data_IF_079168616205
#
_entry.id   IF_079168616205
#
_cell.length_a   1.000
_cell.length_b   1.000
_cell.length_c   1.000
_cell.angle_alpha   90.00
_cell.angle_beta   90.00
_cell.angle_gamma   90.00
#
_symmetry.space_group_name_H-M   'P 1'
#
loop_
_entity.id
_entity.type
_entity.pdbx_description
1 polymer ?
#
# COMPACT_ATOMS: atom_id res chain seq x y z
N UNK A 1 16.83 -6.43 -10.55
CA UNK A 1 15.67 -6.98 -10.75
C UNK A 1 15.25 -8.17 -9.73
N UNK A 2 13.67 -8.21 -9.52
CA UNK A 2 13.19 -9.31 -8.80
C UNK A 2 12.31 -9.32 -9.43
N UNK A 3 11.87 -11.24 -8.72
CA UNK A 3 10.25 -11.88 -9.18
C UNK A 3 10.05 -12.14 -7.64
N UNK A 4 8.96 -11.66 -7.45
CA UNK A 4 8.41 -11.73 -5.53
C UNK A 4 7.11 -12.73 -6.14
N UNK A 5 7.04 -13.61 -4.96
CA UNK A 5 5.13 -13.98 -5.30
C UNK A 5 4.50 -13.75 -4.48
N UNK A 6 3.66 -12.90 -4.79
CA UNK A 6 2.17 -12.56 -4.01
C UNK A 6 1.14 -12.58 -4.03
N UNK A 7 0.66 -13.99 -3.22
CA UNK A 7 -0.70 -14.60 -3.10
C UNK A 7 -0.66 -15.37 -4.64
N UNK A 8 -1.38 -15.30 -5.74
CA UNK A 8 -1.34 -15.60 -7.26
C UNK A 8 -0.83 -14.77 -8.02
N UNK A 9 0.08 -13.61 -7.65
CA UNK A 9 0.61 -12.90 -8.52
C UNK A 9 2.10 -12.90 -8.44
N UNK A 10 2.38 -12.37 -9.30
CA UNK A 10 3.94 -11.52 -8.94
C UNK A 10 4.58 -10.13 -8.70
N UNK A 11 5.02 -10.36 -8.21
CA UNK A 11 5.68 -8.71 -8.21
C UNK A 11 6.91 -8.72 -8.95
N UNK A 12 7.28 -7.99 -9.99
CA UNK A 12 7.78 -7.68 -10.82
C UNK A 12 8.82 -6.60 -11.02
N UNK A 13 9.96 -6.10 -10.34
CA UNK A 13 10.77 -5.04 -10.33
C UNK A 13 12.06 -4.90 -10.07
N UNK A 14 12.63 -3.88 -10.27
CA UNK A 14 12.23 -2.32 -10.25
C UNK A 14 13.17 -1.77 -11.37
N UNK A 15 12.53 -0.52 -12.29
CA UNK A 15 13.08 0.74 -12.40
C UNK A 15 14.12 1.13 -11.13
N UNK A 16 14.66 2.37 -11.55
CA UNK A 16 15.74 2.90 -10.98
C UNK A 16 16.26 4.17 -11.71
N UNK A 17 15.37 5.35 -11.80
CA UNK A 17 15.62 6.13 -13.08
C UNK A 17 15.36 7.33 -12.07
N UNK A 18 16.09 8.95 -12.34
CA UNK A 18 15.92 10.33 -12.00
C UNK A 18 14.15 10.78 -12.04
N UNK A 19 14.00 11.30 -11.28
CA UNK A 19 12.50 11.73 -11.19
C UNK A 19 12.84 13.12 -10.85
N UNK A 20 12.44 14.14 -11.57
CA UNK A 20 12.28 15.65 -11.43
C UNK A 20 10.90 16.37 -11.20
N UNK A 21 10.36 15.58 -11.57
CA UNK A 21 8.76 16.08 -11.91
C UNK A 21 8.20 16.27 -10.78
N UNK A 22 6.60 16.14 -10.85
CA UNK A 22 5.97 15.92 -9.48
C UNK A 22 5.65 14.82 -8.49
N UNK A 23 6.44 15.07 -7.33
CA UNK A 23 6.27 14.22 -6.37
C UNK A 23 5.24 13.56 -5.60
N UNK A 24 3.90 14.02 -5.76
CA UNK A 24 2.73 13.68 -4.96
C UNK A 24 2.65 12.14 -5.81
N UNK A 25 2.27 12.09 -7.36
CA UNK A 25 2.28 11.38 -8.27
C UNK A 25 3.35 10.82 -8.96
N UNK A 26 4.34 10.15 -8.49
CA UNK A 26 5.26 9.48 -9.47
C UNK A 26 4.72 8.60 -10.30
N UNK A 27 5.15 8.77 -11.75
CA UNK A 27 4.31 7.98 -12.91
C UNK A 27 5.33 6.56 -13.32
N UNK A 28 4.63 5.45 -13.74
CA UNK A 28 5.41 4.88 -14.56
C UNK A 28 5.46 4.66 -16.33
N UNK A 29 6.72 4.52 -17.24
CA UNK A 29 6.38 4.91 -18.55
C UNK A 29 6.11 3.82 -19.14
N UNK A 30 5.42 3.64 -20.28
CA UNK A 30 5.53 2.48 -21.01
C UNK A 30 7.63 1.63 -20.98
N UNK A 31 8.03 2.40 -21.26
CA UNK A 31 9.41 2.34 -21.31
C UNK A 31 9.70 1.97 -19.77
N UNK A 32 9.57 1.67 -18.71
CA UNK A 32 10.03 1.46 -17.80
C UNK A 32 9.25 -0.26 -17.24
N UNK A 33 8.12 -0.03 -18.35
CA UNK A 33 7.44 -1.62 -18.34
C UNK A 33 7.87 -2.30 -19.30
N UNK A 34 8.51 -2.09 -20.32
CA UNK A 34 9.24 -2.39 -21.74
C UNK A 34 10.50 -2.97 -21.30
N UNK A 35 10.86 -2.09 -20.14
CA UNK A 35 12.07 -2.81 -19.41
C UNK A 35 12.22 -3.74 -18.59
N UNK A 36 11.43 -3.69 -17.59
CA UNK A 36 11.14 -4.82 -16.84
C UNK A 36 10.52 -6.05 -17.48
N UNK A 37 9.89 -6.10 -18.74
CA UNK A 37 9.43 -7.42 -19.71
C UNK A 37 10.71 -7.80 -20.39
N UNK A 38 11.15 -7.04 -20.75
CA UNK A 38 12.31 -7.69 -21.60
C UNK A 38 13.73 -8.26 -20.79
N UNK A 39 13.73 -7.90 -19.26
CA UNK A 39 14.75 -8.34 -18.07
C UNK A 39 14.24 -10.16 -17.62
N UNK A 40 12.61 -9.64 -17.70
CA UNK A 40 12.19 -10.80 -17.23
C UNK A 40 12.18 -12.19 -18.03
N UNK A 41 11.71 -11.95 -19.47
CA UNK A 41 11.60 -12.80 -20.37
C UNK A 41 12.58 -13.37 -20.64
N UNK A 42 13.83 -12.85 -19.86
CA UNK A 42 15.11 -13.77 -20.37
C UNK A 42 15.36 -15.02 -19.39
N UNK A 43 14.27 -15.20 -18.39
CA UNK A 43 14.78 -16.06 -17.68
C UNK A 43 13.82 -16.25 -17.72
N UNK A 44 12.26 -16.07 -17.83
CA UNK A 44 11.16 -17.40 -17.76
C UNK A 44 11.16 -18.13 -18.55
N UNK A 45 10.46 -19.28 -18.86
CA UNK A 45 9.85 -20.04 -19.91
C UNK A 45 8.67 -19.51 -20.73
N UNK A 46 7.78 -18.66 -20.28
CA UNK A 46 6.92 -18.11 -20.89
C UNK A 46 7.21 -16.91 -21.15
N UNK A 47 6.77 -16.10 -22.18
CA UNK A 47 6.93 -14.75 -22.50
C UNK A 47 5.67 -14.25 -21.58
N UNK A 48 5.89 -13.04 -20.94
CA UNK A 48 5.07 -11.95 -20.67
C UNK A 48 4.67 -11.02 -21.78
N UNK A 49 4.07 -10.21 -21.75
CA UNK A 49 3.46 -9.20 -22.40
C UNK A 49 2.75 -8.17 -21.57
N UNK A 50 2.72 -7.19 -22.12
CA UNK A 50 1.71 -5.47 -21.64
C UNK A 50 0.52 -6.07 -20.89
N UNK A 51 -0.18 -7.19 -21.54
CA UNK A 51 -1.60 -7.93 -21.44
C UNK A 51 -1.43 -8.67 -20.55
N UNK A 52 -0.04 -9.36 -19.36
CA UNK A 52 -0.48 -10.03 -18.53
C UNK A 52 -0.35 -8.83 -17.39
N UNK A 53 0.38 -7.63 -17.80
CA UNK A 53 0.35 -6.51 -16.33
C UNK A 53 -0.93 -6.40 -15.71
N UNK A 54 -1.69 -6.77 -14.31
CA UNK A 54 -2.38 -6.58 -13.78
C UNK A 54 -2.40 -5.10 -13.16
N UNK A 55 -1.20 -4.91 -12.81
CA UNK A 55 -0.95 -3.74 -11.96
C UNK A 55 0.82 -2.86 -11.96
N UNK A 56 0.48 -1.37 -11.91
CA UNK A 56 1.75 -1.12 -12.04
C UNK A 56 1.55 0.16 -10.84
N UNK A 57 2.73 0.44 -10.37
CA UNK A 57 2.78 1.30 -9.45
C UNK A 57 4.21 1.78 -9.08
N UNK A 58 4.42 3.11 -9.02
CA UNK A 58 5.50 3.71 -8.76
C UNK A 58 5.93 4.62 -7.64
N UNK A 59 6.83 5.03 -7.01
CA UNK A 59 7.46 5.40 -5.90
C UNK A 59 8.63 6.09 -5.76
N UNK A 60 8.65 6.84 -5.34
CA UNK A 60 10.46 8.14 -5.05
C UNK A 60 10.95 7.29 -3.66
N UNK A 61 12.53 6.98 -4.20
CA UNK A 61 13.26 6.87 -2.65
C UNK A 61 13.74 7.42 -2.56
N UNK A 62 14.03 8.59 -1.44
CA UNK A 62 14.32 9.63 -0.42
C UNK A 62 16.06 9.50 -0.49
N UNK A 63 16.51 9.22 -1.31
CA UNK A 63 18.07 10.03 -1.30
C UNK A 63 18.25 10.58 -0.90
N UNK A 64 19.68 10.83 -0.06
CA UNK A 64 20.60 11.24 0.32
C UNK A 64 21.55 12.41 -0.96
N UNK A 65 21.68 13.36 -0.84
CA UNK A 65 22.50 14.19 -2.07
C UNK A 65 23.83 13.90 -1.47
N UNK A 66 24.30 13.33 -2.22
CA UNK A 66 26.23 12.60 -2.20
C UNK A 66 27.33 13.31 -3.24
N UNK A 67 28.26 12.60 -2.99
CA UNK A 67 29.16 13.09 -4.37
C UNK A 67 29.06 12.22 -5.38
N UNK A 68 27.86 11.61 -5.70
CA UNK A 68 27.77 10.75 -6.74
C UNK A 68 26.67 11.44 -7.92
N UNK A 69 26.42 11.26 -8.98
CA UNK A 69 25.74 11.59 -9.83
C UNK A 69 24.75 10.75 -10.17
N UNK A 70 25.34 9.28 -9.84
CA UNK A 70 24.26 8.48 -10.47
C UNK A 70 23.52 7.92 -8.99
N UNK A 71 22.27 8.14 -9.09
CA UNK A 71 21.13 7.67 -8.44
C UNK A 71 21.42 6.27 -7.78
N UNK A 72 21.86 5.15 -8.09
CA UNK A 72 22.16 3.74 -8.10
C UNK A 72 23.35 3.51 -7.12
N UNK A 73 24.11 4.92 -7.18
CA UNK A 73 25.17 4.92 -5.93
C UNK A 73 25.10 5.28 -4.87
N UNK A 74 24.40 6.17 -4.95
CA UNK A 74 24.08 6.97 -3.42
C UNK A 74 23.76 6.46 -2.27
N UNK A 75 24.07 6.62 -1.40
CA UNK A 75 23.69 5.89 0.07
C UNK A 75 21.92 5.95 0.40
N UNK A 76 21.79 4.45 0.75
CA UNK A 76 20.49 4.19 1.29
C UNK A 76 20.29 4.56 2.99
N UNK A 77 21.71 4.73 3.47
CA UNK A 77 21.44 4.85 4.78
C UNK A 77 20.80 6.49 5.20
N UNK A 78 19.77 6.09 6.43
CA UNK A 78 19.02 7.29 7.10
C UNK A 78 20.44 8.20 7.70
N UNK A 79 20.09 9.74 7.76
CA UNK A 79 20.79 10.44 8.77
C UNK A 79 20.02 11.13 9.34
N UNK A 80 20.31 11.83 10.75
CA UNK A 80 19.54 12.50 11.57
C UNK A 80 20.68 14.08 11.35
N UNK A 81 19.60 15.19 11.27
CA UNK A 81 20.08 16.24 10.99
C UNK A 81 19.66 17.19 12.13
N UNK A 82 20.29 18.62 12.61
CA UNK A 82 19.72 19.74 13.28
C UNK A 82 20.17 20.70 11.88
N UNK A 83 19.07 21.01 11.05
CA UNK A 83 19.40 21.89 10.29
C UNK A 83 18.88 23.44 10.84
N UNK A 84 18.29 23.34 11.95
CA UNK A 84 18.24 24.33 12.85
C UNK A 84 18.23 24.29 14.23
N UNK A 85 18.54 25.48 15.45
CA UNK A 85 18.28 24.98 16.39
C UNK A 85 16.73 24.36 16.90
N UNK A 86 16.21 23.26 17.67
CA UNK A 86 15.37 22.99 18.22
C UNK A 86 14.70 21.78 17.07
N UNK A 87 15.20 21.96 15.76
CA UNK A 87 14.80 21.07 14.73
C UNK A 87 15.84 19.65 14.40
N UNK A 88 15.30 18.96 14.78
CA UNK A 88 16.15 17.56 14.20
C UNK A 88 14.63 17.26 13.25
N UNK A 89 15.73 16.70 11.92
CA UNK A 89 15.20 15.70 10.57
C UNK A 89 15.77 14.58 10.13
N UNK A 90 14.89 13.25 10.14
CA UNK A 90 15.48 12.32 9.39
C UNK A 90 14.96 12.18 7.82
N UNK A 91 16.30 12.14 6.97
CA UNK A 91 15.71 11.64 5.92
C UNK A 91 16.75 10.38 5.44
N UNK A 92 16.39 9.96 4.07
CA UNK A 92 17.00 8.99 3.40
C UNK A 92 16.40 7.74 4.38
N UNK A 93 17.28 6.34 4.41
CA UNK A 93 16.76 4.92 4.71
C UNK A 93 15.90 4.40 3.66
N UNK A 94 15.28 3.07 4.74
CA UNK A 94 14.61 2.32 3.82
C UNK A 94 13.11 2.14 5.11
N UNK A 95 11.71 1.58 3.94
CA UNK A 95 10.85 1.55 5.04
C UNK A 95 11.20 0.14 5.92
N UNK A 96 11.73 -0.94 5.23
CA UNK A 96 12.44 -2.14 6.13
C UNK A 96 13.67 -1.37 7.53
N UNK A 97 13.85 -0.18 7.55
CA UNK A 97 14.33 0.26 8.57
C UNK A 97 13.71 0.89 9.43
N UNK A 98 12.85 1.41 9.25
CA UNK A 98 11.54 2.50 9.89
C UNK A 98 12.07 2.75 11.35
N UNK A 99 12.64 1.20 11.76
CA UNK A 99 11.93 1.16 13.66
C UNK A 99 13.32 1.89 14.07
N UNK A 100 14.56 1.54 13.31
CA UNK A 100 16.12 2.49 13.73
C UNK A 100 15.84 3.73 13.10
N UNK A 101 15.35 4.01 12.21
CA UNK A 101 15.36 5.62 11.97
C UNK A 101 14.64 6.17 12.86
N UNK A 102 13.62 5.37 13.54
CA UNK A 102 12.69 6.24 14.17
C UNK A 102 13.39 6.57 16.04
N UNK A 103 14.15 5.07 16.38
CA UNK A 103 15.06 4.78 17.56
C UNK A 103 15.93 6.28 17.53
N UNK A 104 16.77 6.51 16.59
CA UNK A 104 17.70 7.70 16.09
C UNK A 104 17.21 9.12 16.06
N UNK A 105 16.10 9.28 15.72
CA UNK A 105 15.48 10.44 15.01
C UNK A 105 14.75 11.07 16.55
N UNK A 106 14.39 9.76 17.52
CA UNK A 106 13.82 10.20 18.68
C UNK A 106 15.24 10.50 20.06
N UNK A 107 15.92 9.50 19.56
CA UNK A 107 16.81 9.47 20.87
C UNK A 107 18.06 10.82 20.83
N UNK A 108 18.32 11.35 19.15
CA UNK A 108 18.48 12.46 18.97
C UNK A 108 17.99 13.86 19.37
N UNK A 109 16.80 14.18 19.20
CA UNK A 109 15.77 15.18 19.74
C UNK A 109 15.28 14.87 21.42
N UNK A 110 15.30 13.86 22.34
CA UNK A 110 15.90 13.52 23.66
C UNK A 110 16.58 14.02 24.05
N UNK A 111 18.00 14.66 23.48
CA UNK A 111 19.20 14.92 23.99
C UNK A 111 19.10 16.66 24.18
N UNK A 112 18.07 17.34 23.61
CA UNK A 112 17.83 18.20 23.61
C UNK A 112 16.55 18.83 24.93
N UNK A 113 16.08 18.04 25.35
CA UNK A 113 15.26 18.05 26.24
C UNK A 113 15.43 18.31 27.64
N UNK A 114 16.70 17.78 28.10
CA UNK A 114 16.96 18.10 29.58
C UNK A 114 16.43 17.05 30.02
N UNK A 115 17.32 16.04 31.23
CA UNK A 115 16.37 15.38 31.73
C UNK A 115 16.93 13.66 31.56
N UNK A 116 16.54 12.63 32.33
CA UNK A 116 16.89 11.25 32.50
C UNK A 116 15.61 11.06 31.07
N UNK A 117 16.53 10.72 29.54
CA UNK A 117 15.02 9.84 29.33
C UNK A 117 15.32 8.72 28.84
N UNK A 118 14.80 7.21 29.03
CA UNK A 118 15.01 5.73 28.85
C UNK A 118 15.52 5.68 27.48
N UNK A 119 16.48 4.88 27.18
CA UNK A 119 16.67 4.52 26.27
C UNK A 119 15.54 3.61 25.08
N UNK A 120 15.38 3.78 23.97
CA UNK A 120 14.35 2.79 23.35
C UNK A 120 13.83 1.25 23.35
N UNK A 121 12.94 1.46 23.96
CA UNK A 121 12.54 -0.04 24.00
C UNK A 121 11.86 -1.15 22.65
N UNK A 122 11.75 0.07 21.94
CA UNK A 122 10.79 -0.81 20.69
C UNK A 122 11.86 -1.96 19.64
N UNK A 123 12.47 -2.49 19.76
CA UNK A 123 13.09 -3.65 19.38
C UNK A 123 12.36 -5.00 20.22
N UNK A 124 11.76 -4.58 21.50
CA UNK A 124 11.32 -5.80 22.06
C UNK A 124 9.56 -5.14 22.06
N UNK A 125 8.87 -4.83 20.76
CA UNK A 125 7.81 -4.17 21.37
C UNK A 125 7.62 -4.72 20.34
N UNK A 126 6.17 -5.79 19.82
CA UNK A 126 5.98 -6.84 18.82
C UNK A 126 4.96 -5.68 18.14
N UNK A 127 4.99 -5.73 16.40
CA UNK A 127 3.95 -5.27 15.83
C UNK A 127 2.34 -5.41 16.17
N UNK A 128 1.64 -4.53 15.96
CA UNK A 128 0.23 -4.98 16.19
C UNK A 128 0.25 -6.18 15.50
N UNK A 129 -1.33 -6.83 15.55
CA UNK A 129 -1.59 -7.93 15.44
C UNK A 129 -0.51 -9.55 15.57
N UNK A 130 0.69 -9.19 15.76
CA UNK A 130 1.52 -10.08 16.06
C UNK A 130 1.65 -10.88 17.62
N UNK A 131 1.41 -10.21 18.40
CA UNK A 131 1.27 -11.21 19.53
C UNK A 131 -0.15 -11.84 19.82
N UNK A 132 0.24 -13.63 19.93
CA UNK A 132 -0.71 -14.65 19.76
C UNK A 132 -0.48 -15.37 17.84
N UNK A 133 -0.13 -14.27 16.99
CA UNK A 133 -0.56 -14.79 15.86
C UNK A 133 -0.02 -16.32 15.39
N UNK A 134 0.69 -17.23 16.00
CA UNK A 134 0.88 -18.33 15.61
C UNK A 134 -0.16 -19.30 16.19
N UNK A 135 -0.57 -19.18 17.35
CA UNK A 135 -1.60 -20.03 17.79
C UNK A 135 -3.11 -19.75 17.27
N UNK A 136 -3.44 -18.50 17.08
CA UNK A 136 -4.36 -18.56 16.00
C UNK A 136 -4.55 -18.69 14.71
N UNK A 137 -3.41 -18.63 13.88
CA UNK A 137 -3.11 -19.42 12.55
C UNK A 137 -3.07 -21.36 13.20
N UNK A 138 -2.56 -21.55 14.13
CA UNK A 138 -3.02 -22.81 14.49
C UNK A 138 -4.27 -23.46 14.31
N UNK A 139 -5.38 -22.52 14.99
CA UNK A 139 -6.58 -22.50 15.25
C UNK A 139 -7.62 -22.08 13.92
N UNK A 140 -6.65 -21.60 12.94
CA UNK A 140 -7.50 -21.40 11.47
C UNK A 140 -8.79 -21.72 11.10
N UNK A 141 -8.85 -23.62 10.82
CA UNK A 141 -10.12 -24.26 10.99
C UNK A 141 -10.98 -24.06 12.22
N UNK A 142 -10.74 -24.41 13.10
CA UNK A 142 -11.75 -23.90 14.31
C UNK A 142 -12.36 -22.49 14.02
N UNK A 143 -11.66 -21.32 13.55
CA UNK A 143 -12.34 -20.24 13.51
C UNK A 143 -13.17 -20.27 12.45
N UNK A 144 -12.96 -21.05 11.23
CA UNK A 144 -13.73 -21.07 9.83
C UNK A 144 -14.91 -21.70 10.30
N UNK A 145 -14.84 -22.95 11.34
CA UNK A 145 -16.09 -23.62 11.62
C UNK A 145 -17.15 -22.17 12.66
N UNK A 146 -16.52 -21.84 13.38
CA UNK A 146 -17.21 -20.92 14.55
C UNK A 146 -17.54 -19.39 13.73
N UNK A 147 -16.99 -19.32 12.63
CA UNK A 147 -17.54 -17.71 11.90
C UNK A 147 -18.11 -18.28 10.49
N UNK A 148 -18.24 -19.65 10.15
CA UNK A 148 -19.07 -19.71 8.53
C UNK A 148 -18.58 -19.63 7.93
N UNK A 149 -16.96 -19.22 8.04
CA UNK A 149 -15.96 -18.94 6.86
C UNK A 149 -15.19 -20.08 6.07
N UNK A 150 -14.84 -19.79 4.71
CA UNK A 150 -13.88 -21.07 4.60
C UNK A 150 -12.43 -20.49 4.85
N UNK A 151 -12.32 -21.59 5.04
CA UNK A 151 -10.79 -21.73 5.82
C UNK A 151 -9.85 -20.69 4.78
N UNK A 152 -9.73 -20.63 3.86
CA UNK A 152 -9.21 -19.96 2.78
C UNK A 152 -8.99 -18.66 3.12
N UNK A 153 -10.02 -17.92 3.24
CA UNK A 153 -10.66 -16.94 4.07
C UNK A 153 -10.14 -15.93 5.00
N UNK A 154 -9.95 -17.06 6.26
CA UNK A 154 -9.59 -16.60 7.43
C UNK A 154 -8.04 -16.67 6.91
N UNK A 155 -7.31 -17.71 6.44
CA UNK A 155 -5.73 -18.05 5.69
C UNK A 155 -5.40 -16.58 5.49
N UNK A 156 -5.91 -15.84 4.85
CA UNK A 156 -5.95 -14.47 3.75
C UNK A 156 -5.98 -13.45 4.78
N UNK A 157 -7.13 -13.42 6.02
CA UNK A 157 -7.15 -12.38 6.70
C UNK A 157 -6.58 -12.23 7.94
N UNK A 158 -5.96 -13.51 8.19
CA UNK A 158 -4.76 -13.63 8.90
C UNK A 158 -3.58 -13.65 8.47
N UNK A 159 -3.04 -13.26 7.03
CA UNK A 159 -1.91 -13.08 6.85
C UNK A 159 -1.91 -11.19 6.30
N UNK A 160 -3.38 -10.76 6.23
CA UNK A 160 -3.41 -9.40 5.85
C UNK A 160 -3.18 -8.28 7.51
N UNK A 161 -3.94 -9.37 8.67
CA UNK A 161 -4.69 -8.26 9.69
C UNK A 161 -3.79 -9.16 11.04
N UNK A 162 -3.26 -10.33 10.94
CA UNK A 162 -2.83 -10.79 11.61
C UNK A 162 -3.70 -11.24 13.07
N UNK A 163 -3.56 -11.08 14.01
CA UNK A 163 -4.65 -11.31 15.27
C UNK A 163 -5.90 -10.17 15.00
N UNK A 164 -6.05 -9.07 14.44
CA UNK A 164 -6.86 -8.34 14.37
C UNK A 164 -8.48 -8.74 13.66
N UNK A 165 -7.90 -10.17 13.08
CA UNK A 165 -9.13 -10.51 12.17
C UNK A 165 -10.60 -10.97 13.22
N UNK A 166 -9.63 -10.75 14.64
CA UNK A 166 -10.94 -11.12 15.71
C UNK A 166 -12.11 -9.69 15.46
N UNK A 167 -11.49 -8.82 15.64
CA UNK A 167 -12.10 -7.27 15.21
C UNK A 167 -13.06 -7.68 14.07
N UNK A 168 -12.55 -8.26 12.55
CA UNK A 168 -13.09 -7.83 11.38
C UNK A 168 -14.19 -9.22 11.74
N UNK A 169 -13.99 -10.53 12.17
CA UNK A 169 -14.88 -11.34 12.50
C UNK A 169 -16.27 -11.22 13.56
N UNK A 170 -15.69 -9.98 14.51
CA UNK A 170 -16.33 -9.47 15.16
C UNK A 170 -17.66 -8.36 14.29
N UNK A 171 -17.10 -7.58 13.33
CA UNK A 171 -18.47 -7.52 12.21
C UNK A 171 -19.18 -8.35 11.76
N UNK A 172 -18.17 -9.53 10.92
CA UNK A 172 -18.98 -10.08 10.45
C UNK A 172 -20.21 -10.68 11.75
N UNK A 173 -19.94 -11.30 12.81
CA UNK A 173 -21.03 -11.62 13.52
C UNK A 173 -22.00 -10.78 13.81
N UNK A 174 -22.09 -9.45 13.92
CA UNK A 174 -23.37 -8.49 14.13
C UNK A 174 -23.60 -8.48 12.56
N UNK A 175 -23.04 -8.45 11.44
CA UNK A 175 -24.16 -8.40 10.07
C UNK A 175 -23.07 -9.59 9.43
N UNK A 176 -24.44 -10.67 9.70
CA UNK A 176 -23.52 -11.86 8.34
C UNK A 176 -23.28 -11.16 7.11
N UNK A 177 -23.57 -10.35 6.56
CA UNK A 177 -23.63 -9.80 5.03
C UNK A 177 -21.89 -9.38 4.82
N UNK A 178 -21.28 -9.17 5.47
CA UNK A 178 -20.33 -8.84 5.76
C UNK A 178 -19.09 -9.86 5.50
N UNK A 179 -19.66 -11.27 6.15
CA UNK A 179 -19.14 -12.27 5.43
C UNK A 179 -19.06 -12.70 4.12
N UNK A 180 -19.53 -11.70 3.30
CA UNK A 180 -19.58 -11.39 1.90
C UNK A 180 -18.42 -11.60 1.19
N UNK A 181 -17.91 -12.30 -0.38
CA UNK A 181 -17.02 -11.07 -1.03
C UNK A 181 -17.43 -9.93 -1.49
N UNK A 182 -16.64 -8.83 -1.64
CA UNK A 182 -16.89 -7.50 -2.20
C UNK A 182 -16.96 -8.14 -3.90
N UNK A 183 -18.31 -7.62 -3.94
CA UNK A 183 -18.52 -7.85 -5.53
C UNK A 183 -16.83 -6.84 -6.48
N UNK A 184 -16.76 -7.62 -7.25
CA UNK A 184 -15.48 -6.94 -7.94
C UNK A 184 -14.20 -7.24 -7.45
N UNK A 185 -14.08 -7.70 -6.38
CA UNK A 185 -12.93 -7.86 -5.03
C UNK A 185 -12.76 -8.94 -4.24
N UNK A 186 -13.03 -10.04 -4.70
CA UNK A 186 -13.60 -11.49 -4.49
C UNK A 186 -12.84 -11.82 -3.24
N UNK A 187 -11.35 -12.13 -3.59
CA UNK A 187 -10.26 -12.12 -2.83
C UNK A 187 -10.49 -11.53 -1.14
N UNK A 188 -10.86 -10.09 -0.99
CA UNK A 188 -11.61 -9.50 0.02
C UNK A 188 -13.22 -9.54 0.08
N UNK A 189 -13.27 -9.74 2.07
CA UNK A 189 -14.58 -9.88 2.54
C UNK A 189 -15.15 -7.96 2.53
N UNK A 190 -16.56 -7.75 2.77
CA UNK A 190 -17.33 -6.84 2.53
C UNK A 190 -16.52 -6.02 3.97
N UNK A 191 -16.79 -7.35 5.16
CA UNK A 191 -16.32 -6.62 6.28
C UNK A 191 -14.86 -5.81 6.76
N UNK A 192 -13.23 -6.79 5.69
CA UNK A 192 -12.48 -6.35 5.48
C UNK A 192 -12.36 -5.04 4.63
N UNK A 193 -13.19 -4.40 4.13
CA UNK A 193 -13.26 -2.93 3.63
C UNK A 193 -14.17 -2.07 4.55
N UNK A 194 -15.17 -2.27 5.30
CA UNK A 194 -15.84 -1.59 6.43
C UNK A 194 -14.93 -1.66 7.50
N UNK A 195 -13.73 -2.66 7.99
CA UNK A 195 -12.94 -2.35 9.08
C UNK A 195 -11.97 -1.23 8.53
N UNK A 196 -11.04 -1.11 7.43
CA UNK A 196 -10.66 -0.24 6.70
C UNK A 196 -10.81 1.24 7.35
N UNK A 197 -12.11 1.55 6.81
CA UNK A 197 -12.58 2.92 7.40
C UNK A 197 -13.13 3.19 9.11
N UNK A 198 -13.54 2.07 9.10
CA UNK A 198 -13.56 2.00 10.71
C UNK A 198 -12.78 1.99 11.74
N UNK A 199 -11.74 1.18 11.34
CA UNK A 199 -10.51 0.96 12.56
C UNK A 199 -8.88 1.28 11.71
N UNK A 200 -9.07 1.65 10.40
CA UNK A 200 -7.39 1.44 9.64
C UNK A 200 -7.19 3.12 9.02
N UNK A 201 -8.13 3.77 9.31
CA UNK A 201 -8.32 5.24 9.48
C UNK A 201 -8.36 5.44 8.15
N UNK A 202 -8.91 4.91 6.87
CA UNK A 202 -8.98 5.26 5.47
C UNK A 202 -10.10 6.33 5.66
N UNK A 203 -10.04 7.45 4.58
CA UNK A 203 -11.19 8.65 4.54
C UNK A 203 -11.90 8.66 3.02
N UNK A 204 -11.15 8.19 1.87
CA UNK A 204 -11.42 8.18 0.77
C UNK A 204 -11.77 6.83 0.33
N UNK A 205 -12.49 6.51 -0.94
CA UNK A 205 -11.98 5.23 -1.37
C UNK A 205 -11.29 4.81 -2.00
N UNK A 206 -9.78 5.54 -2.28
CA UNK A 206 -8.91 5.60 -2.76
C UNK A 206 -7.73 4.94 -1.98
N UNK A 207 -8.10 5.45 -0.26
CA UNK A 207 -7.46 4.72 0.28
C UNK A 207 -7.36 3.13 0.61
N UNK A 208 -8.83 3.01 0.38
CA UNK A 208 -9.47 1.86 0.50
C UNK A 208 -8.85 0.74 -0.04
N UNK A 209 -9.05 1.02 -1.56
CA UNK A 209 -8.38 0.67 -2.84
C UNK A 209 -7.13 0.28 -3.04
N UNK A 210 -6.73 1.11 -2.17
CA UNK A 210 -5.25 0.77 -2.97
C UNK A 210 -4.14 1.13 -1.61
N UNK A 211 -4.85 1.28 -0.89
CA UNK A 211 -3.67 1.39 0.40
C UNK A 211 -4.20 0.66 1.60
N UNK A 212 -5.68 0.29 2.13
CA UNK A 212 -6.13 -0.59 2.98
C UNK A 212 -6.06 -2.34 2.44
N UNK A 213 -7.06 -2.25 1.11
CA UNK A 213 -6.53 -3.24 0.42
C UNK A 213 -5.49 -3.17 -1.08
N UNK A 214 -5.09 -4.20 -2.10
CA UNK A 214 -4.00 -3.88 -2.91
C UNK A 214 -5.36 -4.46 -4.19
N UNK A 215 -6.33 -4.10 -4.10
CA UNK A 215 -7.15 -4.53 -5.39
C UNK A 215 -7.28 -3.46 -6.84
N UNK A 216 -6.24 -2.38 -6.68
CA UNK A 216 -5.90 -1.35 -7.62
C UNK A 216 -5.01 -1.86 -8.25
N UNK A 217 -4.34 -2.99 -7.56
CA UNK A 217 -3.13 -3.67 -8.83
C UNK A 217 -3.21 -4.82 -8.57
N UNK A 218 -4.13 -5.33 -7.82
CA UNK A 218 -4.22 -7.09 -8.07
C UNK A 218 -5.53 -7.41 -9.06
N UNK A 219 -6.05 -6.59 -9.11
CA UNK A 219 -7.25 -6.65 -10.40
C UNK A 219 -7.17 -6.04 -11.86
N UNK A 220 -7.27 -6.50 -12.52
CA UNK A 220 -7.08 -6.40 -14.00
C UNK A 220 -8.01 -4.64 -14.59
N UNK A 221 -9.04 -5.05 -13.79
CA UNK A 221 -10.16 -3.33 -13.98
C UNK A 221 -9.49 -2.37 -12.82
N UNK A 222 -8.61 -2.81 -12.51
CA UNK A 222 -7.83 -1.52 -11.13
C UNK A 222 -8.90 -1.29 -10.21
N UNK A 223 -9.85 -2.49 -9.64
CA UNK A 223 -11.03 -2.52 -8.53
C UNK A 223 -12.19 -1.13 -8.92
N UNK A 224 -12.35 -0.68 -10.52
CA UNK A 224 -13.35 -0.14 -11.21
C UNK A 224 -14.80 -0.69 -10.66
N UNK A 225 -14.97 -1.99 -10.99
CA UNK A 225 -15.88 -3.00 -10.45
C UNK A 225 -16.36 -2.55 -8.70
N UNK A 226 -15.58 -2.93 -8.16
CA UNK A 226 -15.36 -3.05 -6.60
C UNK A 226 -15.73 -1.35 -6.10
N UNK A 227 -15.36 -0.35 -6.83
CA UNK A 227 -15.02 0.68 -6.41
C UNK A 227 -16.92 1.92 -5.99
N UNK A 228 -17.58 1.31 -6.42
CA UNK A 228 -19.04 1.77 -6.21
C UNK A 228 -19.54 0.63 -4.98
N UNK A 229 -19.24 -0.30 -4.99
CA UNK A 229 -19.97 -1.60 -3.89
C UNK A 229 -18.63 -1.33 -2.31
N UNK A 230 -17.84 -1.06 -2.80
CA UNK A 230 -16.75 -0.29 -1.53
C UNK A 230 -17.21 0.69 -1.15
N UNK A 231 -17.64 1.55 -1.71
CA UNK A 231 -18.12 3.04 -1.10
C UNK A 231 -19.50 2.89 -0.20
N UNK A 232 -20.41 2.42 -0.92
CA UNK A 232 -21.78 1.85 -0.32
C UNK A 232 -21.69 1.87 0.70
N UNK A 233 -20.11 0.66 1.20
CA UNK A 233 -20.41 0.07 2.42
C UNK A 233 -19.55 0.29 3.43
N UNK A 234 -18.85 1.50 3.27
CA UNK A 234 -18.53 2.62 4.19
C UNK A 234 -19.24 3.56 4.34
N UNK A 235 -19.86 4.09 3.77
CA UNK A 235 -20.64 5.23 3.57
C UNK A 235 -21.41 5.40 4.88
N UNK A 236 -22.04 5.16 5.43
CA UNK A 236 -22.48 4.89 7.06
C UNK A 236 -21.57 5.01 8.17
N UNK A 237 -20.10 4.57 7.85
CA UNK A 237 -18.93 4.78 8.94
C UNK A 237 -18.50 6.27 9.00
N UNK A 238 -18.18 6.67 7.29
CA UNK A 238 -17.77 7.97 6.60
C UNK A 238 -18.72 8.85 6.84
N UNK A 239 -19.62 8.34 7.54
CA UNK A 239 -20.93 9.63 6.91
C UNK A 239 -21.35 10.54 5.60
N UNK A 240 -20.73 9.61 4.45
CA UNK A 240 -21.04 9.51 3.12
C UNK A 240 -22.75 9.51 2.74
N UNK A 241 -22.85 10.82 1.97
CA UNK A 241 -24.55 10.89 1.43
C UNK A 241 -24.05 10.28 0.18
N UNK A 242 -25.23 10.38 -0.71
CA UNK A 242 -25.43 9.30 -2.20
C UNK A 242 -24.78 10.85 -2.75
N UNK A 243 -24.20 11.80 -2.95
CA UNK A 243 -23.43 12.83 -3.83
C UNK A 243 -22.31 12.57 -3.18
N UNK A 244 -21.62 12.56 -2.11
CA UNK A 244 -20.55 11.79 -1.69
C UNK A 244 -19.67 10.83 -2.46
N UNK A 245 -21.05 9.79 -2.00
CA UNK A 245 -20.63 8.34 -2.69
C UNK A 245 -20.31 8.59 -4.35
N UNK A 246 -21.36 9.50 -4.73
CA UNK A 246 -20.86 9.08 -6.59
C UNK A 246 -19.16 10.25 -7.03
N UNK A 247 -19.20 11.02 -6.24
CA UNK A 247 -17.73 12.20 -6.24
C UNK A 247 -16.66 11.49 -5.54
N UNK A 248 -16.93 10.27 -4.82
CA UNK A 248 -15.31 9.11 -4.42
C UNK A 248 -15.63 8.33 -5.75
N UNK A 249 -16.62 7.75 -5.76
CA UNK A 249 -16.46 6.86 -7.33
C UNK A 249 -15.87 7.54 -8.37
N UNK A 250 -16.23 8.45 -8.83
CA UNK A 250 -15.98 8.95 -9.89
C UNK A 250 -14.67 9.52 -9.59
N UNK A 251 -14.02 10.37 -8.94
CA UNK A 251 -12.80 10.18 -8.30
C UNK A 251 -11.59 8.99 -8.54
N UNK A 252 -11.85 8.04 -8.14
CA UNK A 252 -11.25 6.81 -8.39
C UNK A 252 -11.10 6.62 -9.46
N UNK A 253 -12.56 6.17 -10.58
CA UNK A 253 -12.25 6.14 -11.92
C UNK A 253 -11.09 7.16 -12.66
N UNK A 254 -11.36 8.72 -12.55
CA UNK A 254 -10.20 9.41 -12.75
C UNK A 254 -8.85 9.61 -12.86
N UNK A 255 -8.59 8.72 -11.46
CA UNK A 255 -7.47 8.34 -10.63
C UNK A 255 -6.81 7.01 -11.59
N UNK A 256 -7.35 6.28 -11.94
CA UNK A 256 -7.32 4.98 -12.83
C UNK A 256 -6.85 5.04 -14.00
N UNK A 257 -7.97 6.39 -14.38
CA UNK A 257 -7.96 6.19 -16.00
C UNK A 257 -6.38 7.11 -16.17
N UNK A 258 -5.89 7.83 -15.23
CA UNK A 258 -4.81 8.95 -15.57
C UNK A 258 -3.68 7.90 -15.06
N UNK A 259 -3.64 6.79 -14.32
CA UNK A 259 -2.40 6.30 -14.17
C UNK A 259 -2.30 5.21 -15.37
N UNK A 260 -3.79 4.47 -15.97
CA UNK A 260 -3.63 3.77 -17.02
C UNK A 260 -2.85 4.64 -18.02
N UNK A 261 -3.36 5.70 -18.65
CA UNK A 261 -3.00 6.99 -19.73
C UNK A 261 -1.07 7.41 -19.28
N UNK A 262 -1.02 7.18 -18.05
CA UNK A 262 0.57 7.73 -18.11
C UNK A 262 1.87 5.87 -18.14
N UNK A 263 1.03 5.20 -17.65
CA UNK A 263 1.35 4.10 -18.95
C UNK A 263 1.21 3.70 -20.30
N UNK A 264 1.01 4.33 -21.03
CA UNK A 264 1.00 4.10 -22.09
C UNK A 264 2.50 5.44 -22.98
N UNK A 265 2.41 6.45 -22.15
CA UNK A 265 3.61 7.63 -22.61
C UNK A 265 4.81 7.08 -22.58
N UNK A 266 5.41 7.66 -23.73
CA UNK A 266 6.96 7.27 -23.94
C UNK A 266 8.12 7.49 -22.77
N UNK A 267 7.51 8.92 -22.34
CA UNK A 267 8.70 9.50 -21.55
C UNK A 267 7.99 10.46 -20.10
N UNK A 268 8.52 10.08 -18.93
CA UNK A 268 8.46 11.00 -17.81
C UNK A 268 7.71 12.16 -17.91
N UNK A 269 8.08 13.52 -18.83
CA UNK A 269 7.10 14.36 -18.66
C UNK A 269 5.91 14.01 -19.63
N UNK A 270 5.32 13.17 -20.18
CA UNK A 270 3.91 12.86 -21.15
C UNK A 270 3.45 12.05 -19.84
N UNK A 271 4.35 11.13 -19.23
CA UNK A 271 3.76 10.59 -18.30
C UNK A 271 3.18 11.49 -16.69
N UNK A 272 3.70 12.37 -16.34
CA UNK A 272 3.41 13.09 -15.55
C UNK A 272 2.22 13.82 -15.95
N UNK A 273 2.10 14.34 -17.25
CA UNK A 273 1.35 14.96 -17.35
C UNK A 273 -0.15 14.71 -17.34
N UNK A 274 -0.20 13.11 -18.17
CA UNK A 274 -0.88 12.21 -17.89
C UNK A 274 -1.82 11.84 -16.56
N UNK A 275 -0.89 11.75 -15.45
CA UNK A 275 -0.89 11.07 -14.00
C UNK A 275 -1.79 12.77 -13.45
N UNK A 276 -1.08 14.08 -13.58
CA UNK A 276 -2.17 14.93 -13.43
C UNK A 276 -3.23 15.64 -13.69
N UNK A 277 -3.93 14.77 -14.66
CA UNK A 277 -5.17 14.76 -15.56
C UNK A 277 -6.54 14.54 -13.94
N UNK A 278 -6.08 13.31 -13.09
CA UNK A 278 -6.58 13.16 -12.17
C UNK A 278 -6.39 14.25 -10.92
N UNK A 279 -7.75 15.15 -10.37
CA UNK A 279 -7.46 15.91 -9.48
C UNK A 279 -6.79 15.33 -7.93
N UNK A 280 -6.09 16.12 -7.12
CA UNK A 280 -5.92 15.29 -5.67
C UNK A 280 -7.41 16.24 -4.82
N UNK A 281 -7.65 14.67 -4.30
CA UNK A 281 -8.25 14.85 -2.84
C UNK A 281 -7.56 15.41 -1.58
N UNK A 282 -7.32 16.60 -1.30
CA UNK A 282 -6.16 16.71 -0.29
C UNK A 282 -6.91 16.65 1.19
#
# INVERSE_FOLDING_TARGET
LFVIPWGRHWIIGTTDTDWALDKAHPAATSADIDYLLGHVNRVLATELTQADVEGVYAGLRPLLSGESDQTSKLSREHIVAHPAPGLVVVAGGKYTTYRVMAKDAIDEAARGLGGDVPESATENIPMVGAVGYQAMWNRRAALARESGLHVERIEKMLMRHGVLITEILALVAADPSLGEPLPGGEDYLKGEIVYAASHEGALHLDDILARRTRLSIESFDRAITASRPAAELVAPVLGWDAATIDEEVEHYHQRVAAERMSQTMPDDAAADAARLQAPDRG
#
